data_IF_603618961020
#
_entry.id   IF_603618961020
#
_cell.length_a   1.000
_cell.length_b   1.000
_cell.length_c   1.000
_cell.angle_alpha   90.00
_cell.angle_beta   90.00
_cell.angle_gamma   90.00
#
_symmetry.space_group_name_H-M   'P 1'
#
loop_
_entity.id
_entity.type
_entity.pdbx_description
1 polymer ?
#
# COMPACT_ATOMS: atom_id res chain seq x y z
N UNK A 1 3.42 -2.28 7.68
CA UNK A 1 4.14 -1.21 6.77
C UNK A 1 4.67 -1.75 5.33
N UNK A 2 3.92 -1.52 4.77
CA UNK A 2 4.59 -1.72 3.00
C UNK A 2 5.65 -0.77 2.96
N UNK A 3 5.32 0.61 3.66
CA UNK A 3 6.25 1.76 3.78
C UNK A 3 7.51 2.32 4.34
N UNK A 4 7.98 1.05 5.57
CA UNK A 4 9.09 1.57 6.12
C UNK A 4 9.71 0.09 6.13
N UNK A 5 9.80 -0.58 5.34
CA UNK A 5 10.68 -2.06 5.61
C UNK A 5 11.78 -2.04 4.43
N UNK A 6 12.36 -1.43 4.85
CA UNK A 6 13.80 -1.30 4.18
C UNK A 6 14.51 -2.36 3.81
N UNK A 7 14.94 -3.53 2.76
CA UNK A 7 15.37 -5.02 2.34
C UNK A 7 14.21 -6.23 2.51
N UNK A 8 13.28 -5.44 2.19
CA UNK A 8 11.89 -6.46 1.99
C UNK A 8 11.30 -5.76 0.91
N UNK A 9 11.00 -6.56 -0.23
CA UNK A 9 9.45 -6.46 -0.79
C UNK A 9 8.72 -7.04 -0.24
N UNK A 10 7.38 -6.19 -0.51
CA UNK A 10 6.00 -6.75 -0.16
C UNK A 10 5.06 -7.02 -1.22
N UNK A 11 4.44 -8.08 -0.89
CA UNK A 11 3.22 -8.40 -2.29
C UNK A 11 2.27 -7.78 -2.42
N UNK A 12 1.75 -7.31 -3.20
CA UNK A 12 0.19 -6.98 -3.32
C UNK A 12 -0.33 -7.16 -2.07
N UNK A 13 -1.26 -6.22 -1.30
CA UNK A 13 -1.89 -6.70 -0.29
C UNK A 13 -3.22 -7.86 -0.37
N UNK A 14 -2.87 -8.78 0.39
CA UNK A 14 -3.80 -10.30 0.27
C UNK A 14 -5.04 -9.98 1.11
N UNK A 15 -5.20 -8.63 1.81
CA UNK A 15 -6.12 -9.11 3.34
C UNK A 15 -5.85 -7.17 3.93
N UNK A 16 -7.12 -7.18 3.82
CA UNK A 16 -7.04 -5.38 4.81
C UNK A 16 -7.99 -6.09 6.04
N UNK A 17 -6.88 -5.96 7.31
CA UNK A 17 -7.56 -5.84 8.31
C UNK A 17 -7.96 -4.54 9.26
N UNK A 18 -7.66 -4.60 10.46
CA UNK A 18 -7.56 -2.97 11.16
C UNK A 18 -8.06 -3.33 12.70
N UNK A 19 -6.90 -2.32 13.65
CA UNK A 19 -7.57 -2.44 14.60
C UNK A 19 -8.88 -2.67 15.61
N UNK A 20 -9.20 -3.39 16.03
CA UNK A 20 -10.96 -3.19 17.13
C UNK A 20 -10.44 -3.49 18.53
N UNK A 21 -11.67 -3.13 19.52
CA UNK A 21 -11.56 -2.95 20.49
C UNK A 21 -12.05 -4.59 21.20
N UNK A 22 -11.60 -5.79 22.00
CA UNK A 22 -12.43 -6.07 22.53
C UNK A 22 -12.30 -6.55 23.97
N UNK A 23 -13.33 -6.58 24.90
CA UNK A 23 -13.26 -6.81 26.00
C UNK A 23 -14.77 -5.97 26.88
N UNK A 24 -14.72 -5.83 27.98
CA UNK A 24 -16.09 -5.19 28.54
C UNK A 24 -16.65 -3.98 27.77
N UNK A 25 -17.86 -4.26 27.86
CA UNK A 25 -18.35 -3.30 26.79
C UNK A 25 -18.47 -1.89 27.07
N UNK A 26 -19.07 -1.40 28.38
CA UNK A 26 -18.11 0.08 28.47
C UNK A 26 -17.22 0.45 28.27
N UNK A 27 -16.24 -0.25 28.59
CA UNK A 27 -14.93 0.09 28.23
C UNK A 27 -14.66 -0.10 26.52
N UNK A 28 -14.88 -1.03 25.63
CA UNK A 28 -15.40 -0.96 24.56
C UNK A 28 -15.49 0.20 23.66
N UNK A 29 -17.19 0.50 24.46
CA UNK A 29 -17.33 1.61 23.87
C UNK A 29 -16.45 3.04 24.20
N UNK A 30 -16.15 3.25 25.43
CA UNK A 30 -14.65 4.14 26.12
C UNK A 30 -14.11 4.42 24.84
N UNK A 31 -13.64 3.45 24.89
CA UNK A 31 -11.95 3.17 23.65
C UNK A 31 -12.81 3.86 22.43
N UNK A 32 -13.72 3.09 21.89
CA UNK A 32 -14.01 3.27 20.47
C UNK A 32 -14.04 4.96 20.26
N UNK A 33 -14.78 5.69 21.49
CA UNK A 33 -15.10 6.86 21.52
C UNK A 33 -14.66 8.07 21.69
N UNK A 34 -13.11 7.47 21.95
CA UNK A 34 -11.85 8.13 22.79
C UNK A 34 -12.07 9.15 23.90
N UNK A 35 -13.00 8.26 24.67
CA UNK A 35 -13.69 9.07 26.30
C UNK A 35 -12.97 8.68 27.62
N UNK A 36 -12.96 9.61 28.20
CA UNK A 36 -11.60 9.20 29.34
C UNK A 36 -11.84 9.71 30.82
N UNK A 37 -13.24 10.36 30.58
CA UNK A 37 -13.90 10.71 32.07
C UNK A 37 -15.29 9.95 32.21
N UNK A 38 -15.67 10.28 33.75
CA UNK A 38 -16.93 9.07 34.16
C UNK A 38 -16.79 7.92 34.23
N UNK A 39 -17.41 6.86 33.89
CA UNK A 39 -17.61 5.70 33.78
C UNK A 39 -16.26 5.01 32.66
N UNK A 40 -15.44 5.86 32.10
CA UNK A 40 -14.27 5.71 30.99
C UNK A 40 -12.97 6.18 31.82
N UNK A 41 -12.81 6.44 33.52
CA UNK A 41 -11.53 7.01 33.76
C UNK A 41 -10.91 5.74 34.21
N UNK A 42 -11.52 4.56 34.76
CA UNK A 42 -10.65 3.37 34.57
C UNK A 42 -10.46 2.47 33.57
N UNK A 43 -10.67 2.96 32.51
CA UNK A 43 -10.17 2.57 30.94
C UNK A 43 -8.54 2.15 31.31
N UNK A 44 -8.56 0.87 30.41
CA UNK A 44 -7.29 0.24 30.86
C UNK A 44 -7.04 -0.50 29.47
N UNK A 45 -5.98 -0.25 28.32
CA UNK A 45 -6.06 -0.98 27.09
C UNK A 45 -4.62 -1.64 26.40
N UNK A 46 -5.19 -3.09 26.89
CA UNK A 46 -3.73 -4.02 26.64
C UNK A 46 -3.29 -4.06 25.30
N UNK A 47 -2.17 -3.47 24.88
CA UNK A 47 -1.58 -3.81 23.10
C UNK A 47 -0.71 -4.15 22.98
N UNK A 48 -0.11 -5.30 21.90
CA UNK A 48 1.23 -5.75 21.99
C UNK A 48 2.30 -4.67 21.65
N UNK A 49 3.25 -4.64 22.23
CA UNK A 49 4.60 -3.91 21.59
C UNK A 49 4.99 -4.26 20.41
N UNK A 50 5.31 -3.08 19.53
CA UNK A 50 5.91 -2.61 18.62
C UNK A 50 4.87 -3.58 17.47
N UNK A 51 3.89 -2.81 17.38
CA UNK A 51 2.95 -3.32 16.57
C UNK A 51 2.16 -1.57 15.67
N UNK A 52 1.66 -1.22 14.77
CA UNK A 52 0.80 -0.24 14.68
C UNK A 52 -0.53 0.01 15.26
N UNK A 53 -1.04 -0.90 15.96
CA UNK A 53 -1.83 -0.70 16.73
C UNK A 53 -1.55 0.11 18.31
N UNK A 54 0.19 -0.29 18.81
CA UNK A 54 0.30 0.57 19.53
C UNK A 54 0.82 1.54 19.32
N UNK A 55 0.83 2.37 18.30
CA UNK A 55 1.27 3.60 17.48
C UNK A 55 0.04 4.15 17.83
N UNK A 56 -1.42 3.77 17.53
CA UNK A 56 -2.56 4.04 17.02
C UNK A 56 -3.02 4.27 18.94
N UNK A 57 -3.00 3.30 19.60
CA UNK A 57 -3.53 3.71 21.03
C UNK A 57 -2.55 4.71 21.79
N UNK A 58 -1.02 4.41 21.44
CA UNK A 58 -0.53 6.19 22.28
C UNK A 58 -0.54 7.04 21.70
N UNK A 59 -1.01 7.70 20.10
CA UNK A 59 -1.38 8.77 19.55
C UNK A 59 -2.78 9.22 20.10
N UNK A 60 -3.84 8.40 20.83
CA UNK A 60 -5.53 8.46 21.12
C UNK A 60 -5.25 8.43 22.63
N UNK A 61 -4.26 7.99 22.99
CA UNK A 61 -4.61 7.67 24.84
C UNK A 61 -3.90 8.43 25.35
N UNK A 62 -3.71 9.06 26.46
CA UNK A 62 -2.47 9.08 27.35
C UNK A 62 -2.14 7.72 27.98
N UNK A 63 -0.31 7.55 28.33
CA UNK A 63 0.23 6.18 28.53
C UNK A 63 -0.21 5.74 29.99
N UNK A 64 -1.02 6.56 30.80
CA UNK A 64 -1.99 6.37 31.86
C UNK A 64 -3.24 4.77 31.47
N UNK A 65 -3.16 4.80 30.42
CA UNK A 65 -4.48 3.98 29.79
C UNK A 65 -4.11 2.92 29.54
N UNK A 66 -2.66 2.68 28.78
CA UNK A 66 -2.24 2.05 27.90
C UNK A 66 -1.08 0.97 28.94
N UNK A 67 -1.99 -0.48 28.26
CA UNK A 67 -1.24 -1.38 28.86
C UNK A 67 -0.39 -2.33 27.54
N UNK A 68 1.14 -1.67 27.89
CA UNK A 68 1.90 -2.75 26.41
C UNK A 68 2.28 -3.81 27.23
N UNK A 69 2.02 -5.18 26.29
CA UNK A 69 2.51 -6.39 26.56
C UNK A 69 3.71 -6.78 25.31
N UNK A 70 4.08 -8.21 25.83
CA UNK A 70 4.86 -8.84 25.06
C UNK A 70 4.62 -9.83 23.93
N UNK A 71 3.28 -10.74 24.91
CA UNK A 71 3.15 -11.42 23.82
C UNK A 71 1.50 -11.52 24.03
N UNK A 72 0.97 -12.16 23.53
CA UNK A 72 -0.62 -12.57 23.41
C UNK A 72 -1.04 -13.31 24.44
N UNK A 73 -0.49 -13.86 24.82
CA UNK A 73 -1.20 -14.70 26.13
C UNK A 73 -1.56 -14.01 27.70
N UNK A 74 -0.68 -12.57 27.42
CA UNK A 74 -0.45 -11.71 28.76
C UNK A 74 -1.73 -10.69 27.96
N UNK A 75 -2.31 -10.44 27.16
CA UNK A 75 -3.50 -9.78 27.03
C UNK A 75 -5.04 -10.20 27.59
N UNK A 76 -4.72 -12.03 27.11
CA UNK A 76 -5.95 -12.69 27.85
C UNK A 76 -5.67 -12.52 29.40
N UNK A 77 -4.15 -12.92 29.81
CA UNK A 77 -4.41 -13.33 31.18
C UNK A 77 -4.53 -11.24 31.61
N UNK A 78 -4.15 -10.26 31.09
CA UNK A 78 -5.05 -9.15 31.87
C UNK A 78 -6.25 -8.68 32.00
N UNK A 79 -6.90 -9.56 31.04
CA UNK A 79 -8.13 -9.30 30.49
C UNK A 79 -9.34 -10.10 32.13
N UNK A 80 -8.50 -11.24 31.74
CA UNK A 80 -8.66 -12.21 33.07
C UNK A 80 -8.59 -11.80 34.51
N UNK A 81 -7.95 -11.27 34.82
CA UNK A 81 -7.29 -10.17 35.88
C UNK A 81 -7.78 -8.65 36.25
N UNK A 82 -8.06 -8.26 35.14
CA UNK A 82 -8.53 -6.74 35.59
C UNK A 82 -6.89 -6.34 35.50
N UNK A 83 -6.05 -6.19 34.79
CA UNK A 83 -4.83 -5.35 34.39
C UNK A 83 -5.07 -4.15 33.31
N UNK A 84 -5.79 -4.65 32.02
CA UNK A 84 -6.98 -4.23 31.68
C UNK A 84 -8.28 -4.68 30.99
N UNK A 85 -9.21 -3.95 30.73
CA UNK A 85 -10.07 -4.36 30.34
C UNK A 85 -10.75 -4.05 28.98
N UNK A 86 -9.82 -3.87 28.12
CA UNK A 86 -9.78 -3.98 26.99
C UNK A 86 -9.01 -4.24 25.88
N UNK A 87 -8.84 -4.90 24.89
CA UNK A 87 -7.81 -5.10 24.06
C UNK A 87 -7.72 -4.75 23.14
N UNK A 88 -6.71 -4.24 22.35
CA UNK A 88 -6.58 -3.56 20.95
C UNK A 88 -6.02 -4.33 20.29
N UNK A 89 -6.68 -5.00 19.36
CA UNK A 89 -5.71 -5.75 18.16
C UNK A 89 -6.84 -6.26 16.66
N UNK A 90 -5.73 -6.25 15.50
CA UNK A 90 -6.57 -6.75 14.31
C UNK A 90 -7.37 -7.60 14.63
N UNK A 91 -8.83 -7.24 14.19
CA UNK A 91 -10.27 -7.93 13.79
C UNK A 91 -9.92 -8.87 13.46
N UNK A 92 -9.25 -9.67 12.97
CA UNK A 92 -9.18 -10.73 12.41
C UNK A 92 -8.65 -12.08 13.41
N UNK A 93 -7.90 -11.71 13.99
CA UNK A 93 -7.40 -12.25 15.76
C UNK A 93 -7.84 -12.18 16.52
N UNK A 94 -9.40 -11.43 16.92
CA UNK A 94 -10.39 -11.38 17.81
C UNK A 94 -11.30 -12.29 17.99
N UNK A 95 -11.96 -12.89 19.28
CA UNK A 95 -13.26 -13.75 19.08
C UNK A 95 -14.55 -12.68 18.66
N UNK A 96 -15.13 -13.69 17.72
CA UNK A 96 -16.67 -12.97 17.36
C UNK A 96 -17.46 -12.88 18.11
N UNK A 97 -17.69 -14.66 18.89
CA UNK A 97 -18.77 -14.75 20.01
C UNK A 97 -18.19 -14.50 21.40
N UNK A 98 -19.33 -14.55 22.46
CA UNK A 98 -19.24 -13.90 23.63
C UNK A 98 -18.07 -15.63 24.36
N UNK A 99 -16.97 -15.74 24.58
CA UNK A 99 -16.72 -17.24 24.81
C UNK A 99 -16.89 -17.11 26.10
N UNK A 100 -17.69 -18.03 26.62
CA UNK A 100 -17.88 -17.99 27.80
C UNK A 100 -16.99 -18.99 28.68
N UNK A 101 -16.37 -19.80 27.63
CA UNK A 101 -15.22 -20.86 27.87
C UNK A 101 -14.07 -19.95 28.31
N UNK A 102 -13.25 -19.36 28.24
CA UNK A 102 -12.23 -18.52 28.36
C UNK A 102 -12.53 -17.94 29.77
N UNK A 103 -13.61 -16.99 30.02
CA UNK A 103 -13.89 -16.01 30.71
C UNK A 103 -14.40 -16.26 31.83
N UNK A 104 -15.06 -17.29 31.91
CA UNK A 104 -16.61 -18.05 32.57
C UNK A 104 -17.58 -16.92 32.06
N UNK A 105 -18.52 -16.06 33.40
CA UNK A 105 -19.93 -15.98 32.71
C UNK A 105 -19.37 -14.78 32.97
N UNK A 106 -18.30 -13.75 32.61
CA UNK A 106 -17.87 -12.82 31.94
C UNK A 106 -18.07 -11.84 30.33
N UNK A 107 -19.29 -10.93 30.17
CA UNK A 107 -19.45 -11.34 29.17
C UNK A 107 -18.28 -9.86 28.20
N UNK A 108 -17.91 -10.39 27.36
CA UNK A 108 -16.49 -9.38 26.11
C UNK A 108 -17.71 -9.60 25.14
N UNK A 109 -17.08 -8.04 24.81
CA UNK A 109 -17.95 -8.05 23.38
C UNK A 109 -16.85 -7.52 22.53
N UNK A 110 -16.60 -7.69 20.95
CA UNK A 110 -16.33 -7.34 19.93
C UNK A 110 -16.48 -5.86 19.38
N UNK A 111 -16.18 -4.93 19.44
CA UNK A 111 -16.60 -3.15 19.06
C UNK A 111 -16.80 -3.63 17.54
N UNK A 112 -18.01 -2.58 17.63
CA UNK A 112 -18.54 -2.18 16.22
C UNK A 112 -17.93 -1.58 15.02
N UNK A 113 -17.06 -1.02 15.64
CA UNK A 113 -15.52 -0.03 14.77
C UNK A 113 -14.43 -0.82 14.73
N UNK A 114 -14.15 -0.69 13.49
CA UNK A 114 -12.72 -0.77 13.19
C UNK A 114 -11.97 0.83 13.07
N UNK A 115 -11.14 0.67 13.87
CA UNK A 115 -10.39 2.29 14.04
C UNK A 115 -9.29 2.27 12.87
N UNK A 116 -8.94 1.44 12.60
CA UNK A 116 -7.55 1.49 11.77
C UNK A 116 -8.20 0.73 10.43
N UNK A 117 -7.19 0.79 9.13
CA UNK A 117 -6.83 -0.24 8.25
C UNK A 117 -5.78 -0.28 8.06
N UNK A 118 -5.93 -1.87 8.39
CA UNK A 118 -4.02 -2.36 8.43
C UNK A 118 -4.26 -3.63 6.80
N UNK A 119 -3.11 -3.25 5.96
CA UNK A 119 -3.10 -3.66 4.68
C UNK A 119 -2.13 -4.86 4.83
N UNK A 120 -2.24 -6.34 5.39
CA UNK A 120 -1.30 -7.70 5.23
C UNK A 120 -1.16 -8.06 3.97
N UNK A 121 0.30 -7.83 4.38
CA UNK A 121 1.24 -8.32 2.60
C UNK A 121 2.13 -9.21 3.42
N UNK A 122 2.62 -10.36 2.01
CA UNK A 122 3.75 -11.40 2.43
C UNK A 122 5.29 -10.24 2.43
N UNK A 123 5.81 -10.75 3.32
CA UNK A 123 7.42 -9.86 3.11
C UNK A 123 8.41 -10.89 2.50
N UNK A 124 8.96 -10.55 1.77
CA UNK A 124 9.88 -11.37 1.03
C UNK A 124 11.59 -10.86 1.49
N UNK A 125 12.54 -11.35 1.41
CA UNK A 125 13.49 -10.60 1.04
C UNK A 125 13.84 -9.70 0.25
N UNK A 126 14.63 -8.26 0.22
CA UNK A 126 14.94 -7.33 -0.72
C UNK A 126 16.15 -8.18 -1.64
N UNK A 127 16.98 -9.23 -1.08
CA UNK A 127 17.85 -9.90 -2.52
C UNK A 127 17.55 -10.92 -3.23
N UNK A 128 16.19 -11.38 -3.16
CA UNK A 128 15.71 -12.58 -4.06
C UNK A 128 14.68 -11.87 -5.00
N UNK A 129 14.53 -11.08 -6.11
CA UNK A 129 13.71 -10.23 -6.68
C UNK A 129 12.86 -11.67 -7.30
N UNK A 130 13.10 -12.47 -7.68
CA UNK A 130 12.60 -13.86 -8.64
C UNK A 130 11.77 -14.57 -7.45
N UNK A 131 12.26 -15.02 -6.68
CA UNK A 131 11.24 -15.43 -5.41
C UNK A 131 10.14 -14.40 -5.12
N UNK A 132 10.34 -13.17 -4.73
CA UNK A 132 9.21 -11.94 -4.40
C UNK A 132 8.28 -11.77 -5.56
N UNK A 133 9.53 -11.98 -6.79
CA UNK A 133 8.30 -12.19 -8.04
C UNK A 133 7.11 -13.50 -7.69
N UNK A 134 7.45 -14.50 -7.74
CA UNK A 134 6.68 -15.59 -7.98
C UNK A 134 5.38 -15.50 -6.73
N UNK A 135 6.27 -15.46 -5.34
CA UNK A 135 5.04 -15.25 -4.31
C UNK A 135 3.65 -14.31 -4.61
N UNK A 136 4.05 -13.11 -5.13
CA UNK A 136 3.18 -12.00 -5.38
C UNK A 136 2.10 -12.23 -6.84
N UNK A 137 3.09 -13.56 -7.22
CA UNK A 137 2.23 -13.91 -8.75
C UNK A 137 1.30 -14.70 -8.18
N UNK A 138 1.70 -15.64 -7.00
CA UNK A 138 0.32 -16.72 -6.46
C UNK A 138 -0.46 -15.65 -6.17
N UNK A 139 -0.16 -14.50 -5.65
CA UNK A 139 -1.40 -13.85 -4.73
C UNK A 139 -2.30 -13.03 -5.69
N UNK A 140 -1.76 -12.92 -7.05
CA UNK A 140 -2.35 -11.88 -8.28
C UNK A 140 -3.15 -12.95 -9.04
N UNK A 141 -2.82 -14.40 -9.13
CA UNK A 141 -3.54 -15.48 -9.36
C UNK A 141 -4.49 -16.07 -8.71
N UNK A 142 -4.71 -16.15 -7.54
CA UNK A 142 -5.92 -16.10 -6.67
C UNK A 142 -6.87 -15.41 -6.94
N UNK A 143 -6.34 -13.62 -6.85
CA UNK A 143 -7.22 -12.94 -6.94
C UNK A 143 -8.07 -13.08 -8.29
N UNK A 144 -7.07 -13.10 -9.60
CA UNK A 144 -7.77 -13.46 -10.83
C UNK A 144 -8.60 -14.58 -11.15
N UNK A 145 -8.42 -15.88 -10.41
CA UNK A 145 -9.31 -16.56 -9.98
C UNK A 145 -10.86 -16.29 -10.02
N UNK A 146 -10.79 -15.61 -9.13
CA UNK A 146 -12.31 -14.80 -8.09
C UNK A 146 -12.65 -14.55 -9.71
N UNK A 147 -11.70 -12.89 -10.20
CA UNK A 147 -12.45 -12.46 -10.58
C UNK A 147 -12.61 -12.99 -12.42
N UNK A 148 -12.47 -14.34 -12.79
CA UNK A 148 -13.14 -15.03 -13.57
C UNK A 148 -13.94 -16.61 -13.16
N UNK A 149 -14.33 -16.08 -11.99
CA UNK A 149 -14.90 -17.04 -11.64
C UNK A 149 -14.87 -18.48 -11.70
N UNK A 150 -13.39 -18.87 -11.54
CA UNK A 150 -12.68 -19.66 -11.82
C UNK A 150 -12.04 -20.44 -9.88
N UNK A 151 -12.64 -21.62 -9.49
CA UNK A 151 -12.44 -22.18 -8.11
C UNK A 151 -11.30 -23.45 -8.51
N UNK A 152 -11.04 -24.24 -7.04
CA UNK A 152 -10.85 -25.30 -7.17
C UNK A 152 -11.38 -26.25 -8.04
N UNK A 153 -10.26 -26.95 -9.13
CA UNK A 153 -10.07 -28.01 -9.81
C UNK A 153 -9.25 -29.10 -10.13
N UNK A 154 -9.66 -29.93 -9.34
CA UNK A 154 -8.29 -31.37 -9.35
C UNK A 154 -7.65 -31.32 -10.79
N UNK A 155 -8.77 -31.87 -11.41
CA UNK A 155 -8.82 -32.21 -12.97
C UNK A 155 -7.57 -31.77 -13.62
N UNK A 156 -7.53 -30.17 -13.06
CA UNK A 156 -6.81 -29.38 -13.72
C UNK A 156 -5.49 -28.88 -13.13
N UNK A 157 -5.05 -29.30 -11.42
CA UNK A 157 -3.63 -29.49 -10.55
C UNK A 157 -3.02 -30.44 -11.28
N UNK A 158 -1.73 -29.38 -11.60
CA UNK A 158 -0.76 -30.36 -11.78
C UNK A 158 0.06 -30.86 -10.29
N UNK A 159 0.55 -31.66 -10.40
CA UNK A 159 1.24 -32.06 -8.82
C UNK A 159 3.10 -31.40 -9.05
N UNK A 160 3.02 -31.00 -10.51
CA UNK A 160 4.82 -30.37 -11.07
C UNK A 160 4.05 -29.59 -11.90
N UNK A 161 4.85 -28.47 -11.87
CA UNK A 161 5.45 -27.47 -12.91
C UNK A 161 6.66 -28.03 -13.61
N UNK A 162 6.84 -27.99 -15.15
CA UNK A 162 8.31 -28.23 -15.43
C UNK A 162 9.19 -27.16 -14.90
N UNK A 163 10.23 -27.02 -14.30
CA UNK A 163 11.60 -26.09 -13.76
C UNK A 163 11.59 -25.76 -15.24
N UNK A 164 11.08 -24.79 -15.39
CA UNK A 164 11.20 -23.36 -16.36
C UNK A 164 12.65 -22.84 -15.72
N UNK A 165 13.62 -22.76 -16.88
CA UNK A 165 14.94 -21.88 -16.49
C UNK A 165 14.97 -20.38 -16.18
N UNK A 166 13.21 -19.95 -16.26
CA UNK A 166 12.71 -18.41 -15.62
C UNK A 166 11.59 -18.78 -14.90
N UNK A 167 11.56 -17.97 -13.82
CA UNK A 167 10.04 -17.95 -13.17
C UNK A 167 9.27 -17.12 -13.56
N UNK A 168 8.61 -16.78 -14.80
CA UNK A 168 8.16 -15.65 -15.65
C UNK A 168 7.06 -17.34 -16.27
N UNK A 169 7.79 -18.35 -16.34
CA UNK A 169 7.39 -19.34 -17.07
C UNK A 169 6.43 -20.40 -16.42
N UNK A 170 6.66 -19.92 -14.99
CA UNK A 170 5.71 -21.02 -14.09
C UNK A 170 3.97 -20.55 -14.42
N UNK A 171 3.14 -21.60 -14.36
CA UNK A 171 2.24 -22.05 -14.40
C UNK A 171 1.71 -21.29 -13.19
N UNK A 172 1.10 -20.43 -12.73
CA UNK A 172 0.80 -19.67 -11.28
C UNK A 172 -1.09 -20.00 -11.18
N UNK A 173 -1.60 -20.55 -12.65
CA UNK A 173 -3.10 -21.02 -12.07
C UNK A 173 -2.79 -22.57 -11.40
N UNK A 174 -2.12 -22.88 -11.73
CA UNK A 174 -1.67 -24.43 -10.53
C UNK A 174 -2.57 -24.26 -9.27
N UNK A 175 -2.16 -22.77 -8.75
CA UNK A 175 -2.09 -22.69 -7.37
C UNK A 175 -3.57 -22.62 -7.74
N UNK A 176 -4.56 -21.52 -8.82
CA UNK A 176 -6.09 -21.61 -8.33
C UNK A 176 -6.77 -22.83 -8.38
N UNK A 177 -6.30 -23.86 -9.04
CA UNK A 177 -7.01 -24.97 -9.29
C UNK A 177 -6.46 -25.66 -8.22
N UNK A 178 -5.54 -25.78 -7.74
CA UNK A 178 -4.96 -26.63 -6.45
C UNK A 178 -5.47 -26.51 -5.41
N UNK A 179 -5.83 -25.29 -4.77
CA UNK A 179 -6.09 -24.64 -3.50
C UNK A 179 -7.45 -23.50 -3.65
N UNK A 180 -8.20 -23.41 -4.87
CA UNK A 180 -9.00 -22.34 -4.59
C UNK A 180 -8.46 -20.94 -5.05
N UNK A 181 -9.65 -20.55 -5.27
CA UNK A 181 -9.54 -18.73 -5.65
C UNK A 181 -9.24 -17.63 -4.11
N UNK A 182 -9.13 -16.77 -4.31
CA UNK A 182 -9.19 -15.54 -3.09
C UNK A 182 -10.45 -16.10 -2.00
N UNK A 183 -11.39 -15.59 -3.00
CA UNK A 183 -12.63 -16.22 -1.80
C UNK A 183 -12.83 -17.67 -0.99
N UNK A 184 -12.27 -18.90 -2.02
CA UNK A 184 -12.06 -20.16 -1.57
C UNK A 184 -11.16 -20.18 -0.63
N UNK A 185 -10.20 -19.70 -0.45
CA UNK A 185 -9.00 -19.36 0.50
C UNK A 185 -9.18 -18.95 2.24
N UNK A 186 -10.15 -17.55 1.84
CA UNK A 186 -10.60 -16.77 2.65
C UNK A 186 -11.65 -17.39 3.65
N UNK A 187 -11.74 -17.61 5.12
CA UNK A 187 -13.07 -18.01 5.57
C UNK A 187 -14.17 -16.90 5.87
N UNK A 188 -15.22 -17.60 5.15
CA UNK A 188 -16.57 -16.05 5.29
C UNK A 188 -16.52 -15.61 6.43
N UNK A 189 -16.05 -15.71 7.44
CA UNK A 189 -16.22 -15.23 8.60
C UNK A 189 -15.40 -13.56 8.81
N UNK A 190 -14.38 -13.93 8.12
CA UNK A 190 -13.22 -12.51 7.75
C UNK A 190 -13.38 -11.68 6.65
N UNK A 191 -14.26 -12.53 5.08
CA UNK A 191 -14.55 -11.36 4.07
C UNK A 191 -14.94 -10.42 4.76
N UNK A 192 -16.05 -10.85 5.65
CA UNK A 192 -17.21 -9.65 6.16
C UNK A 192 -16.67 -8.59 7.11
N UNK A 193 -15.29 -8.75 7.59
CA UNK A 193 -14.48 -7.78 8.37
C UNK A 193 -14.41 -6.11 7.57
N UNK A 194 -14.03 -6.57 6.49
CA UNK A 194 -13.84 -5.59 5.98
C UNK A 194 -14.60 -5.80 4.24
N UNK A 195 -15.09 -4.82 3.78
CA UNK A 195 -15.87 -4.32 2.15
C UNK A 195 -14.07 -4.32 1.44
N UNK A 196 -13.28 -4.22 1.93
CA UNK A 196 -11.99 -4.06 1.02
C UNK A 196 -11.42 -4.94 0.61
N UNK A 197 -12.23 -6.46 0.93
CA UNK A 197 -11.71 -7.95 1.13
C UNK A 197 -11.89 -8.11 -0.05
N UNK A 198 -12.87 -7.54 -0.82
CA UNK A 198 -14.11 -8.54 -1.92
C UNK A 198 -12.97 -7.37 -3.51
N UNK A 199 -13.58 -8.04 -4.49
CA UNK A 199 -13.21 -7.75 -5.84
C UNK A 199 -13.70 -6.40 -6.15
N UNK A 200 -12.74 -5.98 -6.71
CA UNK A 200 -13.72 -4.34 -6.97
C UNK A 200 -13.50 -4.57 -8.32
N UNK A 201 -14.93 -4.63 -8.70
CA UNK A 201 -15.73 -5.08 -10.39
C UNK A 201 -15.38 -3.50 -11.02
N UNK A 202 -15.19 -2.61 -10.86
CA UNK A 202 -15.18 -0.60 -11.32
C UNK A 202 -15.53 -0.05 -10.33
N UNK A 203 -17.01 -0.48 -9.27
CA UNK A 203 -17.76 0.54 -8.56
C UNK A 203 -17.53 1.31 -7.52
N UNK A 204 -16.19 1.04 -6.99
CA UNK A 204 -15.87 2.17 -5.72
C UNK A 204 -14.23 2.20 -6.26
N UNK A 205 -13.85 3.22 -5.62
CA UNK A 205 -12.27 4.14 -5.44
C UNK A 205 -11.30 2.97 -5.16
N UNK A 206 -10.59 3.50 -5.74
CA UNK A 206 -9.39 2.60 -5.68
C UNK A 206 -7.90 3.04 -4.96
N UNK A 207 -7.60 4.36 -5.08
CA UNK A 207 -7.31 5.35 -4.71
C UNK A 207 -7.19 5.02 -2.91
N UNK A 208 -5.69 5.13 -2.44
CA UNK A 208 -5.57 4.81 -1.13
C UNK A 208 -4.44 5.16 -0.37
N UNK A 209 -4.38 6.10 0.42
CA UNK A 209 -3.07 6.59 0.81
C UNK A 209 -2.47 5.76 1.86
N UNK A 210 -2.05 4.70 2.30
CA UNK A 210 -1.35 3.40 2.84
C UNK A 210 -1.07 4.56 3.85
N UNK A 211 -1.20 4.47 5.33
CA UNK A 211 -0.48 5.03 6.41
C UNK A 211 1.15 4.74 6.36
N UNK A 212 1.36 6.19 6.35
CA UNK A 212 3.06 6.24 6.10
C UNK A 212 3.61 5.36 7.35
N UNK A 213 2.91 5.30 8.16
CA UNK A 213 3.85 4.81 9.87
C UNK A 213 4.23 5.52 10.35
N UNK A 214 4.78 5.26 11.63
CA UNK A 214 6.26 6.14 12.14
C UNK A 214 6.78 6.86 11.23
N UNK A 215 6.72 7.94 11.21
CA UNK A 215 7.92 8.36 10.20
C UNK A 215 8.88 9.41 11.02
N UNK A 216 9.31 8.72 11.67
CA UNK A 216 10.41 9.95 13.38
C UNK A 216 11.68 8.62 12.94
N UNK A 217 10.66 7.57 12.87
CA UNK A 217 11.88 6.12 12.88
C UNK A 217 12.81 5.96 11.59
N UNK A 218 14.07 6.55 12.89
CA UNK A 218 15.57 6.67 12.06
C UNK A 218 16.06 5.12 11.41
N UNK A 219 16.32 5.01 10.29
CA UNK A 219 17.01 3.88 9.47
C UNK A 219 18.17 4.43 9.41
N UNK A 220 19.06 2.78 9.59
CA UNK A 220 20.66 2.98 9.35
C UNK A 220 20.52 2.86 7.78
N UNK A 221 20.33 4.18 6.92
CA UNK A 221 20.69 3.50 5.57
C UNK A 221 22.00 3.06 4.92
N UNK A 222 22.40 3.31 5.40
CA UNK A 222 24.12 2.24 5.14
C UNK A 222 24.13 0.72 5.42
N UNK A 223 23.24 0.64 5.98
CA UNK A 223 23.41 -0.68 6.47
C UNK A 223 21.99 -1.61 5.40
N UNK A 224 21.52 -0.45 4.05
CA UNK A 224 20.83 -1.28 3.23
C UNK A 224 21.95 -1.96 2.05
N UNK A 225 21.95 -2.89 1.54
CA UNK A 225 22.14 -3.61 0.48
C UNK A 225 21.61 -3.44 -0.66
N UNK A 226 21.87 -1.83 -0.87
CA UNK A 226 20.89 -1.47 -2.32
C UNK A 226 21.76 -0.05 -2.50
N UNK A 227 22.27 -0.27 -3.99
CA UNK A 227 23.05 1.26 -4.87
C UNK A 227 22.30 2.48 -4.48
N UNK A 228 22.66 3.53 -3.70
CA UNK A 228 22.56 4.32 -3.36
C UNK A 228 22.26 5.33 -4.59
N UNK A 229 21.31 4.88 -5.52
CA UNK A 229 21.04 5.79 -6.65
C UNK A 229 20.61 6.96 -6.61
N UNK A 230 19.52 6.87 -5.42
CA UNK A 230 19.05 8.44 -4.91
C UNK A 230 19.91 9.47 -4.92
N UNK A 231 21.09 8.93 -3.99
CA UNK A 231 22.35 9.89 -3.76
C UNK A 231 23.25 9.86 -5.21
N UNK A 232 23.46 9.25 -6.24
CA UNK A 232 24.19 9.49 -7.56
C UNK A 232 23.00 10.40 -8.36
N UNK A 233 22.27 9.93 -8.12
CA UNK A 233 21.05 11.62 -8.69
C UNK A 233 20.76 12.64 -8.39
N UNK A 234 21.44 12.67 -6.81
CA UNK A 234 21.34 14.04 -6.16
C UNK A 234 23.18 14.72 -6.89
N UNK A 235 24.16 13.51 -6.67
CA UNK A 235 25.26 14.04 -7.47
C UNK A 235 25.12 14.40 -8.68
N UNK A 236 24.50 13.89 -9.57
CA UNK A 236 23.99 14.30 -10.84
C UNK A 236 23.09 15.29 -11.21
N UNK A 237 22.78 15.83 -10.49
CA UNK A 237 21.94 17.08 -10.01
C UNK A 237 20.66 17.31 -11.04
N UNK A 238 19.98 16.33 -11.35
CA UNK A 238 18.78 16.36 -12.13
C UNK A 238 18.57 14.83 -11.75
N UNK A 239 16.84 14.35 -12.49
CA UNK A 239 16.49 13.65 -12.38
C UNK A 239 16.33 13.12 -13.71
N UNK A 240 16.19 11.81 -14.02
CA UNK A 240 15.96 11.32 -15.61
C UNK A 240 14.56 10.74 -15.65
N UNK A 241 13.57 11.29 -16.19
CA UNK A 241 12.61 10.79 -16.24
C UNK A 241 12.12 9.90 -17.46
N UNK A 242 11.69 9.07 -17.63
CA UNK A 242 10.93 8.79 -18.66
C UNK A 242 9.12 9.06 -18.72
N UNK A 243 8.90 9.33 -19.46
CA UNK A 243 7.56 9.49 -19.82
C UNK A 243 6.51 8.81 -20.88
N UNK A 244 5.60 7.50 -20.76
CA UNK A 244 4.88 7.01 -21.88
C UNK A 244 3.82 7.93 -22.60
N UNK A 245 4.09 7.90 -23.71
CA UNK A 245 3.14 9.19 -24.41
C UNK A 245 2.50 7.61 -25.49
N UNK A 246 1.28 8.27 -26.22
CA UNK A 246 0.90 7.94 -27.28
C UNK A 246 1.38 8.11 -28.41
N UNK A 247 1.85 7.42 -29.65
CA UNK A 247 2.29 7.23 -30.79
C UNK A 247 2.23 8.73 -31.62
N UNK A 248 3.12 9.73 -31.89
CA UNK A 248 2.72 11.00 -32.60
C UNK A 248 3.05 12.38 -31.74
N UNK A 249 2.51 11.67 -30.15
CA UNK A 249 2.80 12.68 -29.49
C UNK A 249 3.76 14.09 -29.53
N UNK A 250 3.77 14.96 -29.14
CA UNK A 250 4.25 16.42 -28.95
C UNK A 250 4.59 16.86 -28.14
N UNK A 251 5.61 17.37 -27.27
CA UNK A 251 5.57 17.31 -26.16
C UNK A 251 5.15 19.02 -25.68
N UNK A 252 4.44 19.67 -26.77
CA UNK A 252 3.98 20.73 -26.59
C UNK A 252 2.45 20.38 -25.85
N UNK A 253 1.79 19.60 -25.98
CA UNK A 253 0.69 19.29 -25.57
C UNK A 253 0.48 18.18 -24.66
N UNK A 254 1.03 19.13 -23.43
CA UNK A 254 0.56 17.76 -22.16
C UNK A 254 -0.44 17.36 -21.67
N UNK A 255 -1.85 16.93 -22.26
CA UNK A 255 -2.98 17.08 -21.76
C UNK A 255 -3.12 15.43 -21.01
N UNK A 256 -3.91 15.45 -20.03
CA UNK A 256 -4.91 13.93 -19.50
C UNK A 256 -3.40 13.20 -18.96
N UNK A 257 -3.72 11.82 -18.52
CA UNK A 257 -2.74 11.30 -18.49
C UNK A 257 -0.62 11.20 -18.59
N UNK A 258 -0.50 11.99 -19.84
CA UNK A 258 0.31 12.22 -20.20
C UNK A 258 0.71 13.25 -19.32
N UNK A 259 0.66 14.25 -19.45
CA UNK A 259 0.16 15.67 -18.40
C UNK A 259 0.32 15.02 -16.73
N UNK A 260 -0.14 14.33 -16.18
CA UNK A 260 -0.70 13.78 -14.73
C UNK A 260 0.98 12.50 -14.86
N UNK A 261 1.26 11.60 -15.39
CA UNK A 261 2.79 11.02 -15.51
C UNK A 261 3.92 12.16 -15.60
N UNK A 262 4.10 13.09 -16.84
CA UNK A 262 5.19 14.72 -16.60
C UNK A 262 5.18 15.16 -15.03
N UNK A 263 4.03 15.47 -14.41
CA UNK A 263 3.51 16.04 -13.49
C UNK A 263 4.78 15.14 -12.25
N UNK A 264 4.01 13.95 -11.99
CA UNK A 264 4.88 13.03 -11.23
C UNK A 264 6.43 12.37 -11.21
N UNK A 265 6.59 13.08 -12.22
CA UNK A 265 8.44 13.12 -12.85
C UNK A 265 8.80 14.72 -11.67
N UNK A 266 7.99 15.94 -12.12
CA UNK A 266 8.49 16.64 -11.46
C UNK A 266 8.13 17.16 -9.84
N UNK A 267 7.51 16.26 -9.48
CA UNK A 267 6.78 15.46 -8.33
C UNK A 267 8.31 15.29 -7.33
N UNK A 268 8.36 14.10 -8.19
CA UNK A 268 9.83 13.47 -7.50
C UNK A 268 10.68 14.36 -7.55
N UNK A 269 11.12 15.08 -8.88
CA UNK A 269 12.42 16.00 -8.76
C UNK A 269 12.43 17.23 -7.39
N UNK A 270 11.41 17.54 -7.66
CA UNK A 270 10.94 18.46 -5.84
C UNK A 270 11.21 17.78 -5.04
N UNK A 271 10.88 16.40 -4.73
CA UNK A 271 10.69 15.69 -3.44
C UNK A 271 12.49 15.35 -3.61
N UNK A 272 13.70 15.37 -4.18
CA UNK A 272 14.62 14.92 -4.49
C UNK A 272 15.88 16.49 -3.90
N UNK A 273 15.09 17.35 -4.78
CA UNK A 273 16.42 18.40 -5.13
C UNK A 273 15.41 19.72 -4.00
N UNK A 274 15.02 19.37 -2.64
CA UNK A 274 14.57 20.31 -2.08
C UNK A 274 13.67 21.49 -2.62
N UNK A 275 12.62 20.80 -3.36
CA UNK A 275 11.65 21.87 -4.13
C UNK A 275 12.08 22.24 -5.19
N UNK A 276 12.92 21.88 -5.88
CA UNK A 276 13.44 22.04 -7.83
C UNK A 276 12.53 21.22 -7.95
N UNK A 277 11.50 21.74 -9.15
CA UNK A 277 10.39 20.60 -9.96
C UNK A 277 11.55 20.56 -10.71
N UNK A 278 12.68 21.69 -11.53
CA UNK A 278 12.84 21.86 -12.76
C UNK A 278 14.00 20.64 -13.24
N UNK A 279 14.60 20.35 -11.55
CA UNK A 279 15.50 19.29 -11.94
C UNK A 279 15.52 17.99 -12.28
N UNK A 280 14.73 17.81 -13.59
CA UNK A 280 14.21 16.71 -14.28
C UNK A 280 14.47 16.78 -15.92
N UNK A 281 14.85 16.15 -16.31
CA UNK A 281 14.93 15.91 -17.45
C UNK A 281 14.30 14.98 -17.91
N UNK A 282 12.78 15.51 -19.04
CA UNK A 282 11.70 14.47 -19.63
C UNK A 282 12.40 13.83 -20.84
N UNK A 283 12.10 12.28 -21.16
CA UNK A 283 12.21 11.47 -22.13
C UNK A 283 11.24 10.82 -22.58
N UNK A 284 10.35 11.10 -23.53
CA UNK A 284 9.01 10.63 -24.08
C UNK A 284 9.66 9.13 -25.18
N UNK A 285 8.83 8.64 -24.65
CA UNK A 285 8.07 7.19 -25.10
C UNK A 285 7.64 6.49 -25.50
N UNK A 286 7.33 6.12 -26.69
CA UNK A 286 5.64 5.76 -27.66
C UNK A 286 5.64 4.38 -27.67
N UNK A 287 6.61 3.33 -26.68
CA UNK A 287 6.79 1.82 -26.61
C UNK A 287 6.93 1.97 -25.38
N UNK A 288 5.96 0.65 -24.58
CA UNK A 288 6.15 0.03 -23.44
C UNK A 288 7.38 -0.48 -23.34
N UNK A 289 7.72 -1.43 -24.23
CA UNK A 289 8.74 -1.99 -24.11
C UNK A 289 10.47 -1.59 -24.77
N UNK A 290 10.22 -0.39 -25.07
CA UNK A 290 11.64 0.32 -25.39
C UNK A 290 11.46 1.33 -24.24
N UNK A 291 10.63 1.83 -23.71
CA UNK A 291 10.59 2.74 -22.41
C UNK A 291 11.08 1.56 -21.21
N UNK A 292 10.27 0.59 -21.14
CA UNK A 292 11.00 -0.74 -19.67
C UNK A 292 12.17 -0.79 -20.45
N UNK A 293 12.84 -0.98 -21.53
CA UNK A 293 14.06 -1.58 -21.82
C UNK A 293 15.53 -0.43 -21.66
N UNK A 294 14.85 1.28 -21.38
CA UNK A 294 15.63 2.24 -21.13
C UNK A 294 15.86 2.23 -19.68
N UNK A 295 14.66 1.85 -18.72
CA UNK A 295 14.67 1.72 -17.28
C UNK A 295 15.73 0.73 -16.73
N UNK A 296 15.62 -0.86 -17.40
CA UNK A 296 16.73 -1.37 -17.29
C UNK A 296 17.74 -1.70 -17.40
N UNK A 297 18.06 -0.95 -18.84
CA UNK A 297 19.74 -0.76 -18.91
C UNK A 297 20.24 0.64 -18.17
N UNK A 298 19.36 1.20 -17.53
CA UNK A 298 19.87 2.75 -16.72
C UNK A 298 20.24 3.76 -17.64
N UNK A 299 19.27 4.00 -18.85
CA UNK A 299 18.84 4.95 -19.63
C UNK A 299 18.19 6.17 -18.70
N UNK A 300 16.91 5.77 -18.34
CA UNK A 300 16.35 6.58 -17.70
C UNK A 300 16.59 5.95 -15.59
N UNK A 301 16.19 6.96 -14.68
CA UNK A 301 16.11 6.66 -13.29
C UNK A 301 14.88 6.08 -13.05
N UNK A 302 13.72 6.84 -13.57
CA UNK A 302 12.29 6.11 -13.49
C UNK A 302 11.66 6.08 -14.70
N UNK A 303 10.68 5.49 -14.49
CA UNK A 303 9.23 5.83 -15.70
C UNK A 303 8.22 6.20 -15.18
N UNK A 304 8.08 7.13 -15.82
CA UNK A 304 5.98 7.58 -15.47
C UNK A 304 5.17 7.18 -16.41
N UNK A 305 3.82 7.29 -15.93
CA UNK A 305 2.60 6.76 -16.55
C UNK A 305 2.34 5.22 -17.50
N UNK A 306 3.58 4.48 -17.27
CA UNK A 306 3.59 3.16 -17.76
C UNK A 306 2.62 2.35 -17.15
N UNK A 307 2.19 1.47 -18.04
CA UNK A 307 1.02 0.71 -17.54
C UNK A 307 1.34 -0.53 -16.71
N UNK A 308 0.78 -0.78 -15.42
CA UNK A 308 1.48 -1.74 -14.85
C UNK A 308 0.45 -3.06 -14.81
N UNK A 309 2.43 -3.95 -15.33
CA UNK A 309 2.15 -5.42 -15.47
C UNK A 309 3.48 -5.61 -14.56
N UNK A 310 3.20 -7.04 -14.04
CA UNK A 310 3.94 -7.81 -13.61
C UNK A 310 5.04 -8.80 -13.81
N UNK A 311 6.54 -7.78 -13.99
CA UNK A 311 7.79 -8.50 -14.67
C UNK A 311 8.79 -8.43 -13.99
N UNK A 312 9.34 -8.89 -13.76
CA UNK A 312 11.10 -9.86 -12.96
C UNK A 312 11.95 -8.19 -13.51
N UNK A 313 12.74 -7.33 -12.22
CA UNK A 313 13.75 -7.01 -12.68
C UNK A 313 12.75 -5.24 -12.67
N UNK A 314 11.39 -5.04 -12.54
CA UNK A 314 10.66 -3.74 -12.57
C UNK A 314 10.18 -4.13 -11.36
N UNK A 315 10.25 -2.63 -10.51
CA UNK A 315 9.11 -2.59 -9.41
C UNK A 315 8.42 -1.34 -10.34
N UNK A 316 6.86 -1.54 -9.80
CA UNK A 316 5.94 -0.58 -9.93
C UNK A 316 5.35 0.22 -8.27
N UNK A 317 5.19 1.07 -8.35
CA UNK A 317 4.98 1.96 -7.47
C UNK A 317 3.14 1.97 -6.91
N UNK A 318 2.55 2.24 -5.90
CA UNK A 318 0.81 2.21 -6.23
C UNK A 318 0.48 2.95 -7.47
N UNK A 319 -1.09 2.47 -8.20
CA UNK A 319 -1.14 2.89 -9.55
C UNK A 319 -1.85 4.73 -8.78
N UNK A 320 -0.89 5.70 -9.50
CA UNK A 320 -1.80 6.72 -9.67
C UNK A 320 -2.77 7.09 -10.44
N UNK A 321 -3.02 6.26 -11.39
CA UNK A 321 -4.35 6.32 -12.16
C UNK A 321 -4.79 5.16 -12.91
N UNK A 322 -6.36 4.90 -13.11
CA UNK A 322 -7.11 3.89 -13.38
C UNK A 322 -7.57 4.12 -15.02
N UNK A 323 -7.26 3.56 -15.62
CA UNK A 323 -8.23 3.77 -17.24
C UNK A 323 -9.62 3.29 -17.39
N UNK A 324 -10.02 3.61 -18.31
CA UNK A 324 -11.24 3.11 -18.44
C UNK A 324 -11.71 1.77 -18.66
N UNK A 325 -10.97 1.14 -19.46
CA UNK A 325 -11.09 -0.18 -19.94
C UNK A 325 -11.25 -1.28 -18.69
N UNK A 326 -11.20 -1.07 -17.38
CA UNK A 326 -11.80 -2.24 -16.50
C UNK A 326 -10.34 -2.83 -16.09
N UNK A 327 -9.01 -2.62 -16.73
CA UNK A 327 -7.81 -3.56 -16.35
C UNK A 327 -6.71 -2.52 -16.41
N UNK A 328 -6.64 -1.21 -16.58
CA UNK A 328 -5.76 -0.64 -17.09
C UNK A 328 -5.00 0.16 -15.93
N UNK A 329 -3.77 -0.18 -15.08
CA UNK A 329 -3.08 0.84 -14.36
C UNK A 329 -1.97 1.31 -14.27
N UNK A 330 -1.68 2.45 -14.50
CA UNK A 330 -0.92 3.18 -14.87
C UNK A 330 -0.19 3.72 -13.77
N UNK A 331 1.01 3.49 -13.30
CA UNK A 331 1.80 4.10 -12.57
C UNK A 331 3.30 4.81 -12.75
N UNK A 332 4.18 5.01 -11.71
CA UNK A 332 5.83 5.14 -11.99
C UNK A 332 6.19 3.44 -11.74
N UNK A 333 7.05 3.85 -12.10
CA UNK A 333 7.99 2.21 -12.43
C UNK A 333 9.78 2.50 -12.29
N UNK A 334 10.36 1.71 -11.59
CA UNK A 334 11.78 1.56 -10.88
C UNK A 334 12.59 0.06 -11.57
N UNK A 335 13.66 0.10 -11.50
CA UNK A 335 14.51 -1.02 -10.94
C UNK A 335 14.05 -1.89 -9.64
N UNK A 336 14.02 -3.01 -9.78
CA UNK A 336 13.57 -3.68 -8.82
C UNK A 336 14.54 -3.75 -7.55
N UNK A 337 15.75 -3.63 -8.14
CA UNK A 337 17.03 -3.51 -7.18
C UNK A 337 17.45 -2.54 -6.84
N UNK A 338 16.57 -1.24 -6.90
CA UNK A 338 16.49 -0.03 -6.43
C UNK A 338 15.76 0.24 -5.26
N UNK A 339 15.65 -0.91 -4.23
CA UNK A 339 14.62 -0.43 -3.44
C UNK A 339 13.95 0.87 -2.99
N UNK A 340 15.54 1.68 -2.53
CA UNK A 340 15.16 2.91 -1.66
C UNK A 340 14.18 4.07 -2.73
N UNK A 341 14.83 4.21 -3.92
CA UNK A 341 14.25 4.98 -4.95
C UNK A 341 13.03 4.55 -4.86
N UNK A 342 12.86 3.44 -5.39
CA UNK A 342 11.30 2.64 -5.64
C UNK A 342 10.25 2.96 -4.32
N UNK A 343 10.91 2.96 -3.26
CA UNK A 343 9.90 3.77 -1.65
C UNK A 343 10.06 4.89 -1.80
N UNK A 344 11.00 5.93 -2.28
CA UNK A 344 10.76 7.17 -2.38
C UNK A 344 10.03 7.38 -3.24
N UNK A 345 9.61 6.53 -4.32
CA UNK A 345 8.89 6.74 -5.93
C UNK A 345 7.22 6.60 -5.22
N UNK A 346 7.43 5.78 -4.36
CA UNK A 346 5.78 4.97 -4.07
C UNK A 346 5.28 5.95 -3.06
N UNK A 347 6.56 6.75 -1.80
CA UNK A 347 5.94 7.73 -1.40
C UNK A 347 5.50 8.58 -1.82
N UNK A 348 6.60 9.62 -3.05
CA UNK A 348 5.50 10.60 -3.39
C UNK A 348 4.15 10.24 -4.03
N UNK A 349 4.09 9.24 -4.42
CA UNK A 349 2.78 8.80 -4.97
C UNK A 349 1.25 9.06 -4.11
N UNK A 350 1.79 8.14 -2.92
CA UNK A 350 0.98 8.72 -1.57
C UNK A 350 1.11 9.61 -1.19
N UNK A 351 1.81 10.39 -1.04
CA UNK A 351 1.77 11.97 -0.49
C UNK A 351 0.26 12.60 -1.22
N UNK A 352 0.42 12.34 -2.57
CA UNK A 352 -0.44 13.05 -3.20
C UNK A 352 -1.67 12.44 -2.99
N UNK A 353 -1.84 11.13 -2.92
CA UNK A 353 -3.44 10.66 -2.51
C UNK A 353 -3.46 11.20 -0.79
N UNK A 354 -2.54 11.04 -0.04
CA UNK A 354 -2.77 11.29 1.43
C UNK A 354 -3.21 12.78 1.63
N UNK A 355 -2.70 13.51 0.61
CA UNK A 355 -3.23 15.07 0.66
C UNK A 355 -4.41 15.19 0.37
N UNK A 356 -5.20 14.48 -0.84
CA UNK A 356 -6.64 14.75 -0.60
C UNK A 356 -7.24 13.71 0.01
N UNK A 357 -6.99 12.39 1.02
CA UNK A 357 -7.77 12.24 1.84
C UNK A 357 -7.97 13.30 2.86
N UNK A 358 -6.76 13.79 3.18
CA UNK A 358 -6.69 14.77 4.73
C UNK A 358 -7.36 16.58 3.71
N UNK A 359 -7.40 16.67 3.01
CA UNK A 359 -7.65 17.97 2.30
C UNK A 359 -6.68 18.95 2.46
N UNK A 360 -5.53 18.17 2.26
CA UNK A 360 -4.43 19.19 1.96
C UNK A 360 -4.50 19.62 0.72
N UNK A 361 -3.73 20.87 0.50
CA UNK A 361 -3.92 21.52 -0.51
C UNK A 361 -2.50 21.76 -0.96
N UNK A 362 -1.99 22.18 -2.08
CA UNK A 362 -0.97 22.55 -2.29
C UNK A 362 -0.41 23.90 -1.99
N UNK A 363 -1.01 25.12 -1.50
CA UNK A 363 -1.05 26.18 -0.52
C UNK A 363 -0.67 26.20 1.11
N UNK A 364 -1.18 24.73 1.26
CA UNK A 364 -1.18 23.89 2.81
C UNK A 364 0.15 23.10 2.71
N UNK A 365 0.94 22.63 1.74
CA UNK A 365 1.98 21.57 1.33
C UNK A 365 2.88 21.51 3.35
N UNK A 366 3.25 22.34 3.90
CA UNK A 366 3.35 22.87 5.45
C UNK A 366 2.60 21.51 6.40
N UNK A 367 1.59 21.50 6.33
CA UNK A 367 0.05 20.05 7.15
C UNK A 367 0.70 18.99 6.48
N UNK A 368 1.37 18.40 5.79
CA UNK A 368 1.99 17.10 4.96
C UNK A 368 3.33 16.68 6.34
N UNK A 369 3.24 15.79 6.67
CA UNK A 369 4.27 15.19 7.60
C UNK A 369 5.13 15.25 7.27
N UNK A 370 6.38 15.44 7.88
CA UNK A 370 8.18 15.21 8.07
C UNK A 370 8.72 13.83 8.13
N UNK A 371 9.38 13.28 7.04
CA UNK A 371 9.58 11.70 7.19
C UNK A 371 10.72 11.43 7.12
N UNK A 372 11.77 10.96 8.16
CA UNK A 372 13.11 10.55 8.32
C UNK A 372 13.54 9.21 7.55
N UNK A 373 12.14 8.47 7.33
CA UNK A 373 12.54 6.67 6.65
C UNK A 373 13.39 7.19 5.68
N UNK A 374 14.05 8.32 4.78
CA UNK A 374 15.02 8.36 3.48
C UNK A 374 15.78 9.13 4.20
N UNK A 375 16.58 8.87 5.33
CA UNK A 375 17.64 9.89 6.29
C UNK A 375 17.12 11.26 6.25
N UNK A 376 18.05 12.20 7.20
CA UNK A 376 17.72 13.79 7.38
C UNK A 376 17.50 14.53 5.99
N UNK A 377 18.42 14.35 5.10
CA UNK A 377 18.20 15.01 3.97
C UNK A 377 17.25 15.19 3.45
N UNK A 378 16.12 14.17 3.61
CA UNK A 378 15.52 13.94 2.39
C UNK A 378 13.85 14.01 3.28
N UNK A 379 14.45 14.52 4.69
CA UNK A 379 13.00 14.99 5.56
C UNK A 379 11.55 15.92 5.22
N UNK A 380 11.53 16.53 4.08
CA UNK A 380 10.83 17.38 3.59
C UNK A 380 10.30 16.76 2.44
N UNK A 381 11.18 15.89 1.65
CA UNK A 381 10.50 15.31 0.26
C UNK A 381 9.20 15.20 -0.23
N UNK A 382 8.50 14.82 0.58
CA UNK A 382 6.76 14.41 0.60
C UNK A 382 6.05 16.02 0.71
N UNK A 383 6.43 16.87 1.65
CA UNK A 383 6.13 18.31 1.74
C UNK A 383 6.15 19.06 0.18
N UNK A 384 7.53 18.70 -0.34
CA UNK A 384 8.14 19.91 -1.37
C UNK A 384 7.61 19.00 -2.70
N UNK A 385 7.03 17.28 -2.32
CA UNK A 385 6.03 16.82 -3.92
C UNK A 385 5.07 17.94 -3.83
N UNK A 386 3.88 17.70 -2.24
CA UNK A 386 3.25 18.29 -2.82
C UNK A 386 3.51 19.75 -2.83
N UNK A 387 4.09 20.85 -2.37
CA UNK A 387 4.24 21.98 -2.83
C UNK A 387 4.32 22.12 -4.40
N UNK A 388 4.56 21.20 -4.54
CA UNK A 388 4.67 21.49 -6.17
C UNK A 388 3.04 20.93 -7.01
N UNK A 389 3.17 19.59 -6.65
CA UNK A 389 2.09 19.24 -7.01
C UNK A 389 0.32 19.41 -6.72
N UNK A 390 -0.01 19.80 -5.56
CA UNK A 390 -0.86 19.65 -4.55
C UNK A 390 -1.25 18.24 -4.68
N UNK A 391 -2.25 18.11 -4.02
CA UNK A 391 -3.44 16.62 -3.58
C UNK A 391 -3.23 15.96 -5.19
N UNK A 392 -3.92 14.66 -5.22
CA UNK A 392 -4.26 13.93 -6.54
C UNK A 392 -4.97 14.59 -7.29
N UNK A 393 -6.39 15.21 -5.91
CA UNK A 393 -7.27 15.57 -7.22
C UNK A 393 -6.91 17.23 -7.78
N UNK A 394 -6.25 17.73 -7.43
CA UNK A 394 -5.46 19.32 -7.93
C UNK A 394 -4.78 18.22 -9.18
N UNK A 395 -3.94 17.37 -9.15
CA UNK A 395 -3.13 16.99 -10.39
C UNK A 395 -4.25 16.70 -11.60
N UNK A 396 -5.35 15.99 -10.78
CA UNK A 396 -6.25 15.34 -11.71
C UNK A 396 -6.89 16.03 -12.64
N UNK A 397 -7.56 17.80 -11.72
CA UNK A 397 -8.05 18.49 -12.16
C UNK A 397 -7.58 19.55 -13.00
N UNK A 398 -5.97 19.46 -13.04
CA UNK A 398 -5.14 20.69 -13.54
C UNK A 398 -4.77 19.69 -15.51
N UNK A 399 -5.07 18.24 -15.31
CA UNK A 399 -4.53 17.60 -16.44
C UNK A 399 -5.50 16.93 -16.96
N UNK A 400 -7.06 16.89 -16.74
CA UNK A 400 -8.37 16.79 -17.07
C UNK A 400 -8.90 17.50 -17.56
N UNK A 401 -8.85 18.34 -16.50
CA UNK A 401 -10.00 19.60 -16.43
C UNK A 401 -11.78 19.09 -16.03
N UNK A 402 -11.51 18.76 -15.22
CA UNK A 402 -12.48 17.48 -14.32
C UNK A 402 -12.41 17.38 -13.43
N UNK A 403 -14.02 17.77 -12.32
CA UNK A 403 -13.83 17.10 -11.05
C UNK A 403 -14.54 16.01 -10.98
N UNK A 404 -14.71 15.37 -12.12
CA UNK A 404 -15.44 13.54 -12.23
C UNK A 404 -14.44 12.51 -11.22
N UNK A 405 -13.17 12.78 -11.00
CA UNK A 405 -12.44 11.44 -10.45
C UNK A 405 -13.18 11.18 -8.94
N UNK A 406 -14.14 11.87 -8.56
CA UNK A 406 -14.97 11.85 -7.01
C UNK A 406 -15.77 10.28 -7.15
N UNK A 407 -16.00 9.55 -8.39
CA UNK A 407 -16.90 8.55 -8.95
C UNK A 407 -15.72 7.47 -9.82
N UNK A 408 -15.92 6.25 -9.73
CA UNK A 408 -15.15 5.00 -10.31
C UNK A 408 -14.14 4.77 -9.68
N UNK A 409 -12.99 4.03 -10.31
CA UNK A 409 -11.77 3.63 -9.71
C UNK A 409 -10.90 4.53 -9.25
N UNK A 410 -10.79 6.20 -10.09
CA UNK A 410 -10.34 7.16 -9.51
C UNK A 410 -10.85 8.01 -8.32
N UNK A 411 -11.71 7.37 -7.90
CA UNK A 411 -11.72 8.12 -6.90
C UNK A 411 -10.97 7.26 -4.95
N UNK A 412 -11.26 7.72 -4.15
CA UNK A 412 -10.91 7.57 -2.61
C UNK A 412 -11.67 6.24 -2.61
N UNK A 413 -10.79 5.28 -1.92
CA UNK A 413 -11.69 4.50 -1.59
C UNK A 413 -11.93 4.35 -0.21
N UNK A 414 -13.20 4.43 0.05
CA UNK A 414 -13.64 4.75 1.10
C UNK A 414 -14.10 3.57 2.20
N UNK A 415 -13.55 2.47 2.45
CA UNK A 415 -13.72 1.72 3.00
C UNK A 415 -14.70 0.26 1.63
N UNK A 416 -14.54 0.62 0.14
CA UNK A 416 -15.32 -1.01 -0.64
C UNK A 416 -14.26 -1.64 -1.12
N UNK A 417 -14.43 -2.18 -2.12
CA UNK A 417 -13.57 -3.25 -2.21
C UNK A 417 -12.70 -2.65 -3.17
N UNK A 418 -11.46 -3.26 -2.63
CA UNK A 418 -10.69 -3.06 -3.46
C UNK A 418 -9.58 -4.06 -4.06
N UNK A 419 -10.00 -5.36 -3.58
CA UNK A 419 -8.86 -6.44 -4.58
C UNK A 419 -9.32 -6.72 -6.05
N UNK A 420 -7.88 -7.11 -6.38
CA UNK A 420 -8.16 -6.54 -7.89
C UNK A 420 -6.58 -7.34 -8.09
N UNK A 421 -6.74 -8.08 -9.16
CA UNK A 421 -5.38 -9.29 -10.20
C UNK A 421 -5.00 -7.85 -10.56
N UNK A 422 -3.77 -7.65 -10.97
CA UNK A 422 -2.41 -6.87 -11.56
C UNK A 422 -1.98 -7.94 -13.28
N UNK A 423 -2.52 -7.33 -14.63
CA UNK A 423 -2.23 -7.45 -15.58
C UNK A 423 -0.89 -8.48 -15.69
N UNK A 424 -0.70 -9.59 -16.01
CA UNK A 424 0.15 -10.21 -16.14
C UNK A 424 0.61 -9.83 -17.71
N UNK A 425 2.49 -9.78 -18.41
CA UNK A 425 2.50 -9.34 -19.73
C UNK A 425 2.10 -10.29 -20.77
N UNK A 426 1.66 -10.98 -20.42
CA UNK A 426 0.94 -12.43 -21.33
C UNK A 426 -0.28 -13.32 -20.34
N UNK A 427 -0.79 -12.48 -20.82
CA UNK A 427 -2.71 -13.13 -20.14
C UNK A 427 -2.61 -14.67 -20.45
N UNK A 428 -2.14 -15.17 -21.53
CA UNK A 428 -1.85 -16.58 -22.28
C UNK A 428 -1.34 -17.65 -21.16
N UNK A 429 -0.34 -17.42 -20.08
CA UNK A 429 0.29 -17.30 -19.16
C UNK A 429 -0.47 -17.36 -17.43
N UNK A 430 -1.45 -16.82 -17.44
CA UNK A 430 -2.68 -17.27 -16.61
C UNK A 430 -3.79 -17.84 -17.66
#
# INVERSE_FOLDING_TARGET
MRTTGVNFHFTTTYYYDGLAYYGNEIFVRCAQDRKRHSECSSLRICVMKGTTNEDFVRSNFPSEYIVVVSEFAEEAVGLANNTCNVIARDASLLPRDSSTDIFGDRPFVLGNKTMTIEPLSIATRGDDEEFSYVIDMVINALFYGEEQGLSKNMSRCTNSTPLTGNVSDLNFMNAVFCVGNYRDLIPARLLDISAMNQINNGTTGMLYASPFGDLDRKFDLASIPSPDHVHQIKEQGYLNCGVVTPAGYSANNIDKLVGMSADYCRSLAAAIFQGDYEAVTLTSFENDRRSIAALTTSEIDVLSGARVEKRVGVHFSEPFYYGADNISFYSMATRDDDTLLSSLVNAVILATIYALEFGIVKERSEEMPQSSIFGDELGWALRDAVAYSGSWGELYVKNFGSTKYHSGRNALNVRGPRMHSFPVVDRDLL
#
